data_IF_902707238516
#
_entry.id   IF_902707238516
#
_cell.length_a   1.000
_cell.length_b   1.000
_cell.length_c   1.000
_cell.angle_alpha   90.00
_cell.angle_beta   90.00
_cell.angle_gamma   90.00
#
_symmetry.space_group_name_H-M   'P 1'
#
loop_
_entity.id
_entity.type
_entity.pdbx_description
1 polymer ?
#
# COMPACT_ATOMS: atom_id res chain seq x y z
N UNK A 1 11.64 25.80 -44.71
CA UNK A 1 10.33 26.18 -43.93
C UNK A 1 9.36 25.46 -44.21
N UNK A 2 8.74 24.17 -44.48
CA UNK A 2 7.90 22.65 -44.39
C UNK A 2 8.81 21.97 -43.16
N UNK A 3 9.87 21.78 -43.32
CA UNK A 3 10.67 20.96 -42.08
C UNK A 3 10.53 21.93 -40.87
N UNK A 4 10.69 22.91 -40.53
CA UNK A 4 10.50 24.11 -39.07
C UNK A 4 8.76 23.72 -39.02
N UNK A 5 7.85 23.65 -40.10
CA UNK A 5 6.59 23.93 -39.96
C UNK A 5 6.13 22.46 -39.05
N UNK A 6 6.91 20.98 -39.69
CA UNK A 6 6.51 19.71 -39.01
C UNK A 6 7.25 20.01 -37.50
N UNK A 7 8.59 20.26 -37.32
CA UNK A 7 8.67 20.68 -36.10
C UNK A 7 7.97 21.30 -35.49
N UNK A 8 7.14 22.76 -35.55
CA UNK A 8 6.41 23.58 -34.53
C UNK A 8 5.31 22.34 -34.11
N UNK A 9 4.74 21.57 -35.28
CA UNK A 9 3.39 20.92 -34.83
C UNK A 9 3.57 19.51 -34.38
N UNK A 10 5.27 18.96 -34.23
CA UNK A 10 5.60 17.84 -33.13
C UNK A 10 5.87 18.25 -31.73
N UNK A 11 6.06 19.57 -31.80
CA UNK A 11 6.49 19.76 -30.36
C UNK A 11 5.31 20.62 -29.99
N UNK A 12 3.86 21.44 -30.32
CA UNK A 12 2.83 21.11 -30.22
C UNK A 12 2.09 20.15 -29.19
N UNK A 13 1.96 19.19 -30.62
CA UNK A 13 1.58 17.82 -30.10
C UNK A 13 1.88 16.83 -28.80
N UNK A 14 3.49 17.12 -28.92
CA UNK A 14 4.13 16.82 -27.19
C UNK A 14 3.47 17.76 -26.16
N UNK A 15 3.62 18.80 -25.99
CA UNK A 15 3.21 19.76 -25.54
C UNK A 15 1.56 19.46 -25.05
N UNK A 16 0.77 19.09 -25.79
CA UNK A 16 -0.32 18.73 -25.69
C UNK A 16 -0.60 17.62 -25.14
N UNK A 17 0.37 16.70 -25.36
CA UNK A 17 0.12 15.18 -24.39
C UNK A 17 0.81 15.43 -22.99
N UNK A 18 1.68 16.06 -22.66
CA UNK A 18 1.97 17.00 -21.40
C UNK A 18 1.20 17.50 -20.75
N UNK A 19 0.36 18.19 -20.97
CA UNK A 19 -0.87 18.77 -20.68
C UNK A 19 -1.93 17.96 -20.39
N UNK A 20 -2.18 17.20 -20.82
CA UNK A 20 -2.85 16.06 -20.96
C UNK A 20 -2.42 15.04 -19.58
N UNK A 21 -1.59 14.73 -19.57
CA UNK A 21 -0.66 13.84 -18.49
C UNK A 21 -0.83 14.56 -17.23
N UNK A 22 -0.48 16.15 -16.87
CA UNK A 22 -1.05 16.82 -16.23
C UNK A 22 -2.60 16.56 -15.85
N UNK A 23 -3.11 16.94 -16.42
CA UNK A 23 -4.51 16.87 -16.15
C UNK A 23 -5.03 15.79 -15.72
N UNK A 24 -4.70 14.49 -16.23
CA UNK A 24 -5.17 13.38 -16.00
C UNK A 24 -4.86 13.00 -14.65
N UNK A 25 -3.10 13.45 -13.82
CA UNK A 25 -2.15 13.40 -12.87
C UNK A 25 -3.26 13.93 -11.73
N UNK A 26 -4.04 15.10 -11.92
CA UNK A 26 -4.62 16.19 -11.59
C UNK A 26 -5.94 15.45 -10.83
N UNK A 27 -6.82 14.90 -11.87
CA UNK A 27 -8.19 14.50 -11.79
C UNK A 27 -7.89 13.04 -11.00
N UNK A 28 -6.63 12.15 -11.51
CA UNK A 28 -6.35 11.02 -10.29
C UNK A 28 -5.99 11.34 -9.02
N UNK A 29 -4.84 11.92 -8.83
CA UNK A 29 -4.83 12.36 -7.61
C UNK A 29 -5.71 13.42 -6.93
N UNK A 30 -6.64 14.00 -7.18
CA UNK A 30 -7.76 14.90 -6.23
C UNK A 30 -8.70 14.13 -5.91
N UNK A 31 -8.73 13.09 -5.59
CA UNK A 31 -9.93 11.87 -5.44
C UNK A 31 -9.70 11.74 -4.17
N UNK A 32 -10.84 11.28 -3.16
CA UNK A 32 -10.85 10.74 -2.45
C UNK A 32 -11.79 8.80 -2.48
N UNK A 33 -10.97 8.09 -1.54
CA UNK A 33 -11.61 6.71 -1.64
C UNK A 33 -12.33 6.69 -0.15
N UNK A 34 -13.57 6.44 -0.38
CA UNK A 34 -14.71 6.59 0.84
C UNK A 34 -14.28 4.80 1.35
N UNK A 35 -13.80 4.35 2.68
CA UNK A 35 -13.65 2.85 3.08
C UNK A 35 -15.17 2.64 3.12
N UNK A 36 -15.55 1.10 3.83
CA UNK A 36 -15.80 0.23 3.37
C UNK A 36 -16.82 0.52 4.99
N UNK A 37 -17.45 1.40 5.53
CA UNK A 37 -18.33 1.73 6.86
C UNK A 37 -19.25 0.02 6.89
N UNK A 38 -20.14 -0.24 6.43
CA UNK A 38 -20.90 -1.60 6.94
C UNK A 38 -19.55 -3.19 7.10
N UNK A 39 -18.81 -3.29 5.75
CA UNK A 39 -18.21 -4.20 6.24
C UNK A 39 -17.36 -4.13 8.03
N UNK A 40 -17.06 -3.25 8.32
CA UNK A 40 -16.20 -2.73 9.71
C UNK A 40 -17.43 -3.45 10.84
N UNK A 41 -18.30 -3.15 10.44
CA UNK A 41 -19.33 -3.89 11.35
C UNK A 41 -19.83 -5.20 11.31
N UNK A 42 -19.56 -5.53 10.19
CA UNK A 42 -19.99 -6.65 9.61
C UNK A 42 -19.01 -8.00 10.54
N UNK A 43 -17.51 -7.31 10.24
CA UNK A 43 -16.67 -7.80 10.74
C UNK A 43 -16.49 -7.74 11.89
N UNK A 44 -16.25 -6.68 12.60
CA UNK A 44 -16.13 -6.72 14.24
C UNK A 44 -17.10 -7.73 14.65
N UNK A 45 -18.80 -8.31 14.28
CA UNK A 45 -19.26 -8.49 14.90
C UNK A 45 -18.84 -10.46 14.97
N UNK A 46 -18.14 -10.77 14.05
CA UNK A 46 -17.36 -11.79 14.11
C UNK A 46 -16.24 -12.20 14.84
N UNK A 47 -15.94 -11.54 15.28
CA UNK A 47 -14.96 -11.25 16.40
C UNK A 47 -15.05 -9.94 17.63
N UNK A 48 -16.19 -10.58 18.72
CA UNK A 48 -16.53 -9.44 19.30
C UNK A 48 -15.57 -9.20 20.48
N UNK A 49 -14.07 -10.23 20.88
CA UNK A 49 -13.07 -10.28 21.85
C UNK A 49 -12.23 -9.06 21.30
N UNK A 50 -12.29 -8.81 19.78
CA UNK A 50 -10.86 -8.35 18.90
C UNK A 50 -11.14 -6.54 19.44
N UNK A 51 -10.60 -6.23 20.31
CA UNK A 51 -10.52 -4.67 20.74
C UNK A 51 -9.91 -3.97 19.57
N UNK A 52 -10.88 -2.77 19.56
CA UNK A 52 -10.24 -1.24 18.56
C UNK A 52 -10.37 -0.22 19.87
N UNK A 53 -9.07 0.34 19.46
CA UNK A 53 -8.67 2.16 19.76
C UNK A 53 -8.85 2.92 18.98
N UNK A 54 -9.46 3.88 18.79
CA UNK A 54 -9.16 4.97 18.00
C UNK A 54 -7.88 5.49 18.28
N UNK A 55 -7.37 5.83 16.72
CA UNK A 55 -5.62 6.57 16.97
C UNK A 55 -6.24 7.80 15.75
N UNK A 56 -5.68 8.89 16.02
CA UNK A 56 -5.46 9.87 15.44
C UNK A 56 -4.37 10.85 15.78
N UNK A 57 -3.46 11.23 14.64
CA UNK A 57 -2.33 12.01 14.17
C UNK A 57 -2.08 13.37 13.34
N UNK A 58 -1.38 13.96 13.02
CA UNK A 58 -1.40 14.73 12.38
C UNK A 58 -0.53 14.39 11.29
N UNK A 59 -1.12 14.65 10.01
CA UNK A 59 -0.50 14.35 8.85
C UNK A 59 -0.16 15.37 8.09
N UNK A 60 0.18 15.65 6.90
CA UNK A 60 1.22 16.72 5.79
C UNK A 60 -0.16 17.37 4.92
N UNK A 61 -1.41 16.74 5.24
CA UNK A 61 -2.39 17.45 4.61
C UNK A 61 -3.44 16.99 4.96
N UNK A 62 -3.87 17.07 6.25
CA UNK A 62 -5.03 17.15 7.66
C UNK A 62 -4.24 15.67 8.67
N UNK A 63 -5.40 15.76 9.19
CA UNK A 63 -5.54 14.46 10.43
C UNK A 63 -5.67 13.10 9.58
N UNK A 64 -4.54 12.10 10.16
CA UNK A 64 -4.47 10.96 9.55
C UNK A 64 -5.12 9.80 11.42
N UNK A 65 -6.00 8.91 10.41
CA UNK A 65 -7.15 8.43 11.55
C UNK A 65 -6.96 6.78 11.38
N UNK A 66 -7.00 6.21 12.17
CA UNK A 66 -7.24 4.97 12.27
C UNK A 66 -7.38 4.18 13.38
N UNK A 67 -7.21 2.74 13.73
CA UNK A 67 -7.46 2.32 14.96
C UNK A 67 -6.44 1.31 15.40
N UNK A 68 -5.95 0.93 16.20
CA UNK A 68 -4.87 0.01 17.22
C UNK A 68 -5.60 -0.80 17.75
N UNK A 69 -5.53 -2.51 16.76
CA UNK A 69 -6.35 -3.57 16.94
C UNK A 69 -5.27 -4.51 18.16
N UNK A 70 -6.18 -5.22 18.99
CA UNK A 70 -5.62 -5.67 20.10
C UNK A 70 -6.49 -7.23 20.46
N UNK A 71 -6.19 -8.07 21.26
CA UNK A 71 -6.79 -9.13 21.70
C UNK A 71 -6.23 -9.27 23.52
N UNK A 72 -7.19 -8.56 24.21
CA UNK A 72 -6.83 -8.14 25.77
C UNK A 72 -6.33 -9.42 26.56
N UNK A 73 -6.61 -10.27 26.22
CA UNK A 73 -5.64 -11.38 27.37
C UNK A 73 -4.62 -12.18 26.44
N UNK A 74 -4.17 -11.56 25.54
CA UNK A 74 -2.88 -12.14 24.72
C UNK A 74 -1.53 -11.23 24.67
N UNK A 75 -0.28 -11.70 25.72
CA UNK A 75 0.63 -11.15 25.36
C UNK A 75 1.24 -10.62 24.37
N UNK A 76 1.04 -9.51 24.25
CA UNK A 76 1.70 -8.33 23.29
C UNK A 76 3.05 -8.75 23.08
N UNK A 77 3.55 -9.61 22.12
CA UNK A 77 4.73 -9.46 20.98
C UNK A 77 5.51 -7.96 20.89
N UNK A 78 4.71 -7.43 20.34
CA UNK A 78 5.59 -6.02 19.37
C UNK A 78 4.26 -5.51 18.79
N UNK A 79 4.24 -4.32 17.94
CA UNK A 79 3.24 -3.10 17.21
C UNK A 79 3.72 -3.72 15.88
N UNK A 80 2.57 -3.99 15.02
CA UNK A 80 2.67 -3.66 13.64
C UNK A 80 2.14 -2.45 12.91
N UNK A 81 2.78 -1.87 12.93
CA UNK A 81 2.00 -0.59 11.90
C UNK A 81 1.62 -1.76 10.16
N UNK A 82 0.23 -1.63 10.39
CA UNK A 82 -0.20 -2.12 8.84
C UNK A 82 -0.58 -0.74 7.69
N UNK A 83 0.09 -0.91 6.75
CA UNK A 83 -0.30 0.14 5.76
C UNK A 83 -0.95 -0.25 4.48
N UNK A 84 -2.36 0.19 4.18
CA UNK A 84 -3.19 -0.26 2.90
C UNK A 84 -2.08 0.16 1.35
N UNK A 85 -3.71 -0.54 0.64
CA UNK A 85 -2.94 -0.52 -0.65
C UNK A 85 -4.00 0.86 -0.92
N UNK A 86 -3.17 1.16 -2.61
CA UNK A 86 -3.82 2.32 -3.42
C UNK A 86 -5.77 2.10 -3.71
N UNK A 87 -6.68 3.12 -3.61
CA UNK A 87 -7.38 2.81 -3.02
C UNK A 87 -8.43 2.47 -1.86
N UNK A 88 -7.63 1.76 -1.28
CA UNK A 88 -8.03 1.02 -0.24
C UNK A 88 -8.15 1.79 1.11
N UNK A 89 -8.41 1.38 2.07
CA UNK A 89 -8.78 1.72 3.56
C UNK A 89 -8.36 0.57 4.41
N UNK A 90 -7.95 1.13 5.76
CA UNK A 90 -7.79 0.36 7.15
C UNK A 90 -8.97 -1.01 6.73
N UNK A 91 -10.03 -0.65 6.61
CA UNK A 91 -10.87 -1.73 6.37
C UNK A 91 -11.28 -3.14 5.77
N UNK A 92 -10.30 -2.50 4.15
CA UNK A 92 -10.07 -3.83 4.05
C UNK A 92 -8.97 -4.74 4.17
N UNK A 93 -8.68 -4.89 5.24
CA UNK A 93 -7.56 -5.44 5.60
C UNK A 93 -7.76 -6.15 6.74
N UNK A 94 -9.01 -6.04 7.45
CA UNK A 94 -9.15 -6.06 8.76
C UNK A 94 -9.28 -7.65 9.22
N UNK A 95 -9.10 -8.80 8.19
CA UNK A 95 -8.74 -9.79 8.53
C UNK A 95 -7.41 -10.39 8.24
N UNK A 96 -6.69 -9.77 7.85
CA UNK A 96 -4.92 -9.89 8.07
C UNK A 96 -4.66 -9.13 9.40
N UNK A 97 -5.50 -8.00 10.10
CA UNK A 97 -5.03 -7.32 11.11
C UNK A 97 -5.33 -8.25 12.04
N UNK A 98 -6.63 -8.98 12.24
CA UNK A 98 -7.14 -9.65 13.26
C UNK A 98 -6.22 -11.09 13.17
N UNK A 99 -5.96 -11.55 11.84
CA UNK A 99 -4.64 -12.68 12.09
C UNK A 99 -3.60 -12.59 12.51
N UNK A 100 -3.06 -11.36 12.52
CA UNK A 100 -1.52 -10.76 13.44
C UNK A 100 -2.19 -10.71 14.99
N UNK A 101 -3.38 -10.06 15.15
CA UNK A 101 -3.72 -9.99 17.03
C UNK A 101 -3.79 -11.65 17.32
N UNK A 102 -4.62 -12.23 16.63
CA UNK A 102 -4.62 -13.33 17.20
C UNK A 102 -3.19 -13.96 17.25
N UNK A 103 -2.49 -13.73 16.96
CA UNK A 103 -0.88 -14.59 16.96
C UNK A 103 0.28 -13.43 18.06
N UNK A 104 -0.53 -12.46 18.66
CA UNK A 104 0.35 -12.07 19.94
C UNK A 104 0.71 -10.86 19.58
N UNK A 105 0.34 -9.96 18.34
CA UNK A 105 0.77 -8.69 18.18
C UNK A 105 -0.58 -7.42 18.55
N UNK A 106 0.02 -6.32 18.74
CA UNK A 106 -1.01 -4.94 18.28
C UNK A 106 -0.96 -4.77 17.16
N UNK A 107 -1.64 -4.25 16.49
CA UNK A 107 -1.87 -3.80 14.53
C UNK A 107 -2.37 -2.45 14.93
N UNK A 108 -1.54 -1.46 14.24
CA UNK A 108 -2.17 -0.32 14.08
C UNK A 108 -2.24 -0.07 12.84
N UNK A 109 -3.37 0.09 12.46
CA UNK A 109 -3.75 0.39 10.80
C UNK A 109 -4.47 1.48 10.54
N UNK A 110 -4.08 1.99 9.83
CA UNK A 110 -4.16 3.47 9.48
C UNK A 110 -4.64 3.65 8.32
N UNK A 111 -5.47 5.07 7.69
CA UNK A 111 -5.82 5.64 6.73
C UNK A 111 -4.96 6.61 6.09
N UNK A 112 -4.61 6.61 4.76
CA UNK A 112 -3.68 7.56 4.36
C UNK A 112 -4.45 8.73 3.83
N UNK A 113 -3.56 9.94 4.09
CA UNK A 113 -4.46 11.03 3.41
C UNK A 113 -5.42 11.00 1.94
N UNK A 114 -6.34 11.16 2.37
CA UNK A 114 -7.78 11.19 1.16
C UNK A 114 -8.42 9.51 1.10
N UNK A 115 -7.94 8.65 1.50
CA UNK A 115 -8.96 7.43 2.02
C UNK A 115 -9.23 7.48 3.33
N UNK A 116 -10.27 6.51 3.46
CA UNK A 116 -10.99 6.05 4.48
C UNK A 116 -11.57 7.12 4.95
N UNK A 117 -11.80 6.85 6.69
CA UNK A 117 -11.60 8.24 7.54
C UNK A 117 -10.99 9.37 7.62
N UNK A 118 -9.25 9.38 7.14
CA UNK A 118 -8.79 10.68 7.21
C UNK A 118 -9.16 11.46 6.46
N UNK A 119 -8.28 12.83 6.72
CA UNK A 119 -8.87 14.10 6.33
C UNK A 119 -7.91 13.94 4.96
N UNK A 120 -8.52 15.25 3.88
CA UNK A 120 -7.70 15.69 2.77
C UNK A 120 -8.04 14.80 1.11
N UNK A 121 -7.31 14.71 0.00
CA UNK A 121 -7.60 14.50 -1.02
C UNK A 121 -6.43 13.58 -1.14
N UNK A 122 -6.00 12.83 -2.10
CA UNK A 122 -5.41 12.27 -2.43
C UNK A 122 -4.16 13.10 -3.55
N UNK A 123 -3.16 13.40 -2.99
CA UNK A 123 -2.08 13.83 -3.97
C UNK A 123 -1.25 13.57 -4.63
N UNK A 124 -0.84 12.13 -4.86
CA UNK A 124 0.03 11.56 -5.71
C UNK A 124 0.59 9.97 -4.98
N UNK A 125 1.39 9.63 -5.66
CA UNK A 125 1.97 8.51 -5.15
C UNK A 125 3.29 8.42 -4.08
N UNK A 126 4.03 9.80 -3.58
CA UNK A 126 4.86 9.86 -2.39
C UNK A 126 3.97 10.22 -1.20
N UNK A 127 2.91 10.73 -1.04
CA UNK A 127 1.92 10.91 0.17
C UNK A 127 2.20 10.01 0.75
N UNK A 128 2.01 8.61 0.69
CA UNK A 128 1.98 7.36 1.25
C UNK A 128 3.51 7.65 2.08
N UNK A 129 4.22 7.50 1.63
CA UNK A 129 5.41 7.96 2.58
C UNK A 129 5.62 8.67 3.07
N UNK A 130 5.08 10.10 3.10
CA UNK A 130 4.59 10.88 4.45
C UNK A 130 3.76 10.72 5.07
N UNK A 131 3.10 10.08 5.09
CA UNK A 131 1.74 9.62 5.88
C UNK A 131 1.80 8.42 7.00
N UNK A 132 3.02 7.64 5.97
CA UNK A 132 3.65 6.47 7.07
C UNK A 132 4.98 7.12 7.90
N UNK A 133 5.60 8.22 7.38
CA UNK A 133 5.92 9.19 8.85
C UNK A 133 5.59 9.58 9.97
N UNK A 134 4.34 9.81 9.53
CA UNK A 134 3.53 10.58 10.21
C UNK A 134 2.69 9.85 11.59
N UNK A 135 2.75 8.41 10.83
CA UNK A 135 2.46 7.74 11.75
C UNK A 135 3.10 7.14 12.62
N UNK A 136 5.25 6.76 12.20
CA UNK A 136 5.96 6.36 12.96
C UNK A 136 6.33 7.49 13.89
N UNK A 137 6.16 8.72 13.93
CA UNK A 137 6.74 9.58 14.43
C UNK A 137 5.43 9.88 15.52
N UNK A 138 4.52 9.50 15.37
CA UNK A 138 3.34 9.30 16.27
C UNK A 138 3.50 8.00 17.54
N UNK A 139 3.80 7.10 16.34
CA UNK A 139 3.96 5.74 17.45
C UNK A 139 5.52 6.03 18.37
N UNK A 140 6.47 6.64 18.17
CA UNK A 140 7.54 6.51 18.37
C UNK A 140 7.32 7.67 19.98
N UNK A 141 6.05 8.93 19.76
CA UNK A 141 5.88 9.61 20.66
C UNK A 141 4.87 9.05 21.89
N UNK A 142 4.44 8.16 21.54
CA UNK A 142 3.29 7.67 22.56
C UNK A 142 4.42 6.63 23.36
N UNK A 143 4.56 6.63 24.81
CA UNK A 143 5.46 6.27 25.69
C UNK A 143 4.62 4.39 25.95
N UNK A 144 3.44 3.91 25.03
CA UNK A 144 2.63 2.63 25.32
C UNK A 144 3.15 1.95 24.30
N UNK A 145 3.08 2.67 22.89
CA UNK A 145 3.40 2.38 21.58
C UNK A 145 5.30 2.07 21.09
N UNK A 146 5.81 3.11 21.76
CA UNK A 146 7.60 3.17 21.76
C UNK A 146 7.89 1.82 22.39
N UNK A 147 7.47 1.50 23.16
CA UNK A 147 7.94 0.63 24.35
C UNK A 147 7.95 -0.82 24.02
N UNK A 148 7.17 -0.95 22.56
CA UNK A 148 6.80 -1.84 22.02
C UNK A 148 7.87 -2.08 20.95
N UNK A 149 8.30 -3.04 20.46
CA UNK A 149 9.18 -3.74 19.02
C UNK A 149 8.22 -3.58 17.96
N UNK A 150 8.82 -2.54 17.02
CA UNK A 150 8.03 -1.64 16.21
C UNK A 150 8.55 -2.76 14.49
N UNK A 151 7.60 -3.45 13.97
CA UNK A 151 7.39 -4.03 13.01
C UNK A 151 6.07 -3.25 11.87
N UNK A 152 6.78 -3.53 10.61
CA UNK A 152 5.65 -2.55 9.16
C UNK A 152 5.47 -3.98 8.55
N UNK A 153 4.00 -3.64 8.05
CA UNK A 153 3.59 -4.49 7.15
C UNK A 153 3.35 -3.28 5.99
N UNK A 154 3.69 -3.71 5.04
CA UNK A 154 2.53 -3.00 3.77
C UNK A 154 2.32 -3.64 2.51
N UNK A 155 1.17 -3.27 2.13
CA UNK A 155 0.64 -3.59 1.13
C UNK A 155 0.70 -3.04 -0.53
N UNK A 156 1.41 -3.65 -1.70
CA UNK A 156 0.81 -2.46 -2.80
C UNK A 156 1.70 -1.09 -2.39
N UNK A 157 1.19 0.17 -2.65
CA UNK A 157 1.28 1.57 -2.26
C UNK A 157 1.50 1.91 -0.72
N UNK A 158 1.10 0.73 0.49
CA UNK A 158 1.69 0.57 1.37
C UNK A 158 3.07 -0.32 1.97
N UNK A 159 3.49 -1.34 1.08
CA UNK A 159 4.57 -1.99 0.77
C UNK A 159 5.74 -0.52 0.07
N UNK A 160 5.59 -0.19 -0.76
CA UNK A 160 6.41 0.87 -1.40
C UNK A 160 6.57 2.29 0.02
N UNK A 161 5.77 2.70 0.61
CA UNK A 161 6.03 3.31 1.88
C UNK A 161 6.50 2.73 2.89
N UNK A 162 7.08 1.39 2.67
CA UNK A 162 7.34 1.07 3.90
C UNK A 162 8.79 0.89 3.31
N UNK A 163 9.13 0.23 2.12
CA UNK A 163 9.95 0.24 1.40
C UNK A 163 11.24 1.10 1.36
N UNK A 164 10.55 2.12 1.35
CA UNK A 164 11.42 4.02 0.95
C UNK A 164 11.52 4.69 2.35
N UNK A 165 10.46 4.46 3.53
CA UNK A 165 10.72 5.07 4.66
C UNK A 165 11.98 5.87 5.01
N UNK A 166 12.97 4.38 4.86
CA UNK A 166 14.22 4.55 5.24
C UNK A 166 15.27 5.65 4.54
N UNK A 167 15.07 6.18 3.37
CA UNK A 167 15.69 6.99 2.45
C UNK A 167 14.67 8.65 2.69
N UNK A 168 14.00 8.73 4.04
CA UNK A 168 13.08 9.72 4.94
C UNK A 168 14.01 10.26 6.15
N UNK A 169 13.60 8.92 6.94
CA UNK A 169 14.21 9.10 8.27
C UNK A 169 13.96 7.33 8.87
N UNK A 170 14.75 7.19 9.65
CA UNK A 170 15.08 6.42 10.20
C UNK A 170 14.19 6.22 12.02
N UNK A 171 13.65 4.74 11.67
CA UNK A 171 13.07 4.57 12.82
C UNK A 171 13.47 3.26 13.41
N UNK A 172 13.45 3.31 14.77
CA UNK A 172 13.64 1.60 15.29
C UNK A 172 12.60 0.30 14.63
N UNK A 173 12.74 0.11 13.31
CA UNK A 173 11.94 -1.11 13.15
C UNK A 173 12.69 -2.17 12.95
N UNK A 174 11.98 -3.55 13.72
CA UNK A 174 12.73 -4.35 13.93
C UNK A 174 12.50 -5.41 12.58
N UNK A 175 11.99 -5.41 11.86
CA UNK A 175 11.49 -6.13 10.30
C UNK A 175 10.53 -5.42 9.44
N UNK A 176 10.89 -5.52 8.71
CA UNK A 176 9.33 -5.41 7.20
C UNK A 176 9.14 -6.28 6.47
N UNK A 177 7.52 -6.40 6.54
CA UNK A 177 6.89 -7.12 5.32
C UNK A 177 6.75 -6.25 4.41
N UNK A 178 7.44 -6.65 3.14
CA UNK A 178 6.65 -5.93 1.89
C UNK A 178 5.73 -6.90 1.05
N UNK A 179 4.82 -6.44 0.94
CA UNK A 179 3.67 -7.28 0.19
C UNK A 179 3.10 -6.70 -1.49
N UNK A 180 3.26 -7.63 -2.23
CA UNK A 180 3.39 -6.79 -3.37
C UNK A 180 3.45 -4.95 -4.02
N UNK A 181 4.88 -5.13 -2.91
CA UNK A 181 5.42 -3.33 -3.00
C UNK A 181 5.56 -3.18 -4.59
N UNK A 182 5.85 -1.66 -4.63
CA UNK A 182 6.28 -1.49 -6.14
C UNK A 182 8.06 -0.20 -5.84
N UNK A 183 8.70 -0.72 -6.83
CA UNK A 183 9.91 -0.22 -6.59
C UNK A 183 10.23 1.18 -6.95
N UNK A 184 8.89 1.92 -7.61
CA UNK A 184 9.06 3.61 -7.46
C UNK A 184 7.59 3.97 -8.20
N UNK A 185 7.39 5.03 -8.02
CA UNK A 185 6.13 6.03 -8.65
C UNK A 185 5.97 5.56 -9.73
N UNK A 186 6.96 5.85 -10.36
CA UNK A 186 6.76 5.28 -11.93
C UNK A 186 6.39 4.36 -12.20
N UNK A 187 7.37 2.87 -11.64
CA UNK A 187 7.44 1.21 -11.98
C UNK A 187 5.68 1.51 -11.76
N UNK A 188 5.03 2.11 -11.22
CA UNK A 188 3.16 1.56 -11.22
C UNK A 188 2.71 2.44 -11.96
N UNK A 189 2.96 3.04 -12.42
CA UNK A 189 1.96 3.88 -13.51
C UNK A 189 2.54 3.87 -14.85
N UNK A 190 3.47 3.61 -15.26
CA UNK A 190 4.31 3.55 -16.49
C UNK A 190 3.69 2.03 -16.96
N UNK A 191 3.17 0.99 -16.46
CA UNK A 191 2.02 -0.03 -17.35
C UNK A 191 0.43 0.53 -17.29
N UNK A 192 0.31 0.83 -16.64
CA UNK A 192 -1.11 1.67 -16.79
C UNK A 192 -1.15 2.50 -17.83
N UNK A 193 -0.43 3.64 -17.84
CA UNK A 193 -0.20 4.20 -18.78
C UNK A 193 0.12 3.74 -20.43
N UNK A 194 1.22 3.10 -20.38
CA UNK A 194 1.32 1.98 -21.46
C UNK A 194 0.28 1.13 -22.44
N UNK A 195 -0.86 0.75 -21.30
CA UNK A 195 -1.81 0.12 -21.72
C UNK A 195 -2.83 0.95 -22.55
N UNK A 196 -3.09 2.00 -21.80
CA UNK A 196 -4.05 2.98 -22.27
C UNK A 196 -3.31 4.04 -23.95
N UNK A 197 -1.96 4.59 -23.74
CA UNK A 197 -1.67 5.40 -24.94
C UNK A 197 -0.54 4.64 -25.65
N UNK A 198 -0.01 2.94 -26.11
CA UNK A 198 0.94 2.32 -26.39
C UNK A 198 2.05 3.47 -26.41
N UNK A 199 2.66 3.41 -27.87
CA UNK A 199 3.85 3.80 -27.91
C UNK A 199 4.00 5.49 -27.57
N UNK A 200 2.78 6.03 -27.37
CA UNK A 200 2.48 7.29 -26.79
C UNK A 200 2.80 7.44 -25.47
N UNK A 201 2.68 6.61 -24.56
CA UNK A 201 2.85 6.49 -23.31
C UNK A 201 3.78 7.56 -22.44
N UNK A 202 4.85 7.50 -23.13
CA UNK A 202 6.43 8.14 -22.94
C UNK A 202 5.57 10.13 -22.53
N UNK A 203 4.70 10.45 -23.24
CA UNK A 203 4.44 11.95 -23.34
C UNK A 203 3.35 11.88 -22.03
N UNK A 204 2.45 11.41 -21.82
CA UNK A 204 1.15 11.44 -20.51
C UNK A 204 2.25 11.33 -19.20
N UNK A 205 3.37 10.24 -19.13
CA UNK A 205 4.20 9.64 -17.71
C UNK A 205 4.52 10.80 -17.81
N UNK A 206 5.05 11.85 -18.85
CA UNK A 206 6.28 12.97 -18.50
C UNK A 206 5.24 14.14 -17.69
N UNK A 207 3.87 14.06 -18.06
CA UNK A 207 3.31 15.32 -17.47
C UNK A 207 2.52 15.00 -15.99
N UNK A 208 2.66 13.32 -15.53
CA UNK A 208 2.23 12.92 -14.42
C UNK A 208 3.73 13.03 -13.56
N UNK A 209 4.37 12.94 -14.19
CA UNK A 209 5.90 12.92 -13.48
C UNK A 209 6.25 14.25 -13.17
N UNK A 210 5.72 15.31 -14.09
CA UNK A 210 6.17 16.73 -13.60
C UNK A 210 4.64 17.21 -12.40
N UNK A 211 3.74 17.00 -12.76
CA UNK A 211 2.65 16.72 -11.54
C UNK A 211 3.33 16.45 -10.12
N UNK A 212 3.79 15.22 -10.09
CA UNK A 212 4.56 14.76 -9.04
C UNK A 212 5.89 15.71 -8.53
N UNK A 213 6.39 16.22 -9.21
CA UNK A 213 7.53 17.04 -9.24
C UNK A 213 7.47 18.16 -8.57
N UNK A 214 6.44 18.72 -8.93
CA UNK A 214 5.83 19.77 -8.01
C UNK A 214 5.24 20.45 -6.95
N UNK A 215 4.40 18.83 -6.53
CA UNK A 215 3.85 18.73 -5.90
C UNK A 215 5.03 18.36 -4.30
N UNK A 216 5.95 17.04 -4.54
CA UNK A 216 6.55 16.59 -3.93
C UNK A 216 8.35 16.82 -3.93
N UNK A 217 8.38 17.84 -4.98
CA UNK A 217 10.05 17.68 -5.24
C UNK A 217 10.73 17.04 -5.23
N UNK A 218 11.83 16.48 -3.95
CA UNK A 218 12.74 15.58 -4.14
C UNK A 218 12.08 13.95 -4.20
N UNK A 219 10.98 14.12 -3.26
CA UNK A 219 10.80 12.87 -2.68
C UNK A 219 9.81 11.78 -4.02
N UNK A 220 9.69 12.48 -5.13
CA UNK A 220 9.50 11.41 -6.43
C UNK A 220 10.48 10.98 -6.90
N UNK A 221 11.90 11.26 -6.47
CA UNK A 221 12.98 10.36 -6.61
C UNK A 221 13.28 9.29 -5.82
N UNK A 222 12.26 9.09 -4.40
CA UNK A 222 12.60 8.41 -3.73
C UNK A 222 12.27 6.51 -4.47
N UNK A 223 12.90 5.80 -4.23
CA UNK A 223 12.58 4.06 -4.45
C UNK A 223 12.94 3.31 -3.10
N UNK A 224 12.32 1.82 -3.81
CA UNK A 224 12.44 1.05 -2.51
C UNK A 224 13.60 0.78 -2.00
N UNK A 225 14.90 0.89 -3.21
CA UNK A 225 16.28 0.54 -3.43
C UNK A 225 16.36 1.57 -2.49
N UNK A 226 16.35 2.98 -2.60
CA UNK A 226 17.46 4.05 -2.08
C UNK A 226 17.19 3.90 -0.13
N UNK A 227 15.67 3.47 0.01
CA UNK A 227 14.95 3.43 1.65
C UNK A 227 15.38 2.28 1.91
N UNK A 228 15.21 0.97 1.59
CA UNK A 228 15.94 -0.45 1.41
C UNK A 228 17.22 -0.50 1.49
N UNK A 229 18.23 0.10 1.67
CA UNK A 229 19.70 0.35 1.45
C UNK A 229 19.78 1.10 2.82
N UNK A 230 18.91 2.29 3.26
CA UNK A 230 19.49 2.31 4.80
C UNK A 230 18.92 1.78 5.76
N UNK A 231 18.34 1.13 5.63
CA UNK A 231 17.32 0.00 6.77
C UNK A 231 18.70 -0.68 7.36
N UNK A 232 18.44 -1.31 8.39
CA UNK A 232 19.42 -2.23 9.38
C UNK A 232 18.42 -3.57 9.68
N UNK A 233 17.24 -3.67 9.51
CA UNK A 233 16.34 -4.72 9.95
C UNK A 233 16.23 -5.51 8.87
N UNK A 234 16.08 -6.58 9.23
CA UNK A 234 15.37 -7.80 8.12
C UNK A 234 14.02 -7.40 7.48
N UNK A 235 14.05 -7.91 5.97
CA UNK A 235 12.94 -7.56 5.25
C UNK A 235 12.53 -8.56 4.31
N UNK A 236 11.01 -8.82 4.38
CA UNK A 236 10.51 -9.44 3.72
C UNK A 236 9.86 -9.50 2.29
N UNK A 237 10.41 -9.65 1.02
CA UNK A 237 9.33 -8.96 -0.07
C UNK A 237 8.92 -10.20 -0.39
N UNK A 238 7.32 -10.05 -0.48
CA UNK A 238 6.45 -10.90 -1.62
C UNK A 238 5.52 -10.36 -2.65
N UNK A 239 6.19 -10.77 -3.84
CA UNK A 239 5.25 -11.01 -5.15
C UNK A 239 4.76 -11.92 -5.55
N UNK A 240 3.41 -11.93 -6.41
CA UNK A 240 3.61 -13.20 -7.62
C UNK A 240 3.60 -12.67 -8.84
N UNK A 241 3.96 -13.88 -9.30
CA UNK A 241 4.75 -13.42 -10.62
C UNK A 241 3.42 -13.48 -11.82
N UNK A 242 2.04 -13.87 -11.30
CA UNK A 242 1.04 -13.46 -12.07
C UNK A 242 0.57 -11.90 -11.65
N UNK A 243 1.06 -11.13 -10.97
CA UNK A 243 0.51 -9.73 -10.84
C UNK A 243 -0.09 -9.17 -11.94
N UNK A 244 -0.96 -8.73 -12.24
CA UNK A 244 -1.74 -8.02 -13.74
C UNK A 244 -1.55 -6.43 -13.48
N UNK A 245 -1.24 -5.87 -11.95
CA UNK A 245 -1.38 -4.59 -11.50
C UNK A 245 0.10 -4.08 -12.19
N UNK A 246 0.60 -4.70 -10.72
CA UNK A 246 2.36 -4.66 -10.83
C UNK A 246 3.29 -5.29 -10.99
N UNK A 247 3.84 -5.19 -12.98
CA UNK A 247 4.42 -6.25 -13.63
C UNK A 247 5.51 -6.92 -12.44
N UNK A 248 5.81 -8.01 -11.93
CA UNK A 248 6.66 -8.36 -11.36
C UNK A 248 8.20 -8.17 -11.80
N UNK A 249 8.68 -8.33 -13.05
CA UNK A 249 10.01 -7.64 -13.71
C UNK A 249 10.89 -6.36 -13.15
N UNK A 250 9.20 -5.69 -12.92
CA UNK A 250 9.67 -4.21 -12.77
C UNK A 250 9.76 -3.56 -11.52
N UNK A 251 9.36 -4.89 -10.50
CA UNK A 251 9.12 -4.49 -9.43
C UNK A 251 10.09 -5.36 -8.40
N UNK A 252 9.09 -6.69 -8.13
CA UNK A 252 10.51 -7.59 -7.52
C UNK A 252 11.43 -7.93 -7.81
N UNK A 253 11.96 -8.09 -9.46
CA UNK A 253 13.12 -8.78 -9.66
C UNK A 253 14.05 -7.62 -10.11
N UNK A 254 14.11 -6.11 -9.58
CA UNK A 254 14.60 -5.46 -9.49
C UNK A 254 14.93 -4.90 -7.74
N UNK A 255 14.58 -5.36 -6.80
CA UNK A 255 14.82 -5.81 -6.07
C UNK A 255 15.53 -6.69 -5.08
N UNK A 256 15.08 -7.92 -6.18
CA UNK A 256 15.87 -8.98 -6.09
C UNK A 256 16.95 -9.30 -6.61
N UNK A 257 17.68 -8.51 -7.98
CA UNK A 257 18.73 -8.04 -8.44
C UNK A 257 19.75 -7.54 -7.74
N UNK A 258 18.95 -6.63 -7.03
CA UNK A 258 19.72 -5.71 -6.20
C UNK A 258 20.48 -6.32 -4.59
N UNK A 259 19.30 -7.20 -4.02
CA UNK A 259 19.38 -7.49 -2.65
C UNK A 259 19.38 -8.89 -2.16
N UNK A 260 19.10 -9.70 -3.23
CA UNK A 260 18.97 -11.48 -3.19
C UNK A 260 20.29 -12.30 -2.48
N UNK A 261 21.59 -11.52 -2.44
CA UNK A 261 22.70 -11.83 -1.85
C UNK A 261 22.94 -11.52 -0.28
N UNK A 262 22.09 -10.35 0.18
CA UNK A 262 21.98 -10.12 1.20
C UNK A 262 21.16 -10.42 2.18
N UNK A 263 21.59 -11.84 3.23
CA UNK A 263 21.35 -11.93 4.33
C UNK A 263 19.94 -11.47 4.93
N UNK A 264 19.72 -10.22 5.36
CA UNK A 264 18.86 -9.58 5.73
C UNK A 264 17.17 -9.62 4.46
N UNK A 265 17.39 -10.09 3.72
CA UNK A 265 16.00 -10.12 2.61
C UNK A 265 15.60 -11.26 2.53
N UNK A 266 15.37 -11.72 2.57
CA UNK A 266 14.14 -12.82 2.34
C UNK A 266 12.96 -12.51 0.92
N UNK A 267 13.22 -13.32 -0.08
CA UNK A 267 12.25 -13.20 -0.79
C UNK A 267 11.53 -14.17 -1.35
N UNK A 268 10.37 -13.67 -1.61
CA UNK A 268 8.59 -15.00 -1.50
C UNK A 268 8.06 -14.83 -2.99
N UNK A 269 8.28 -15.13 -3.65
CA UNK A 269 8.34 -15.72 -5.17
C UNK A 269 6.80 -16.15 -5.07
N UNK A 270 5.82 -15.95 -5.06
CA UNK A 270 4.34 -16.18 -5.18
C UNK A 270 3.77 -16.92 -6.87
N UNK A 271 2.73 -17.82 -6.88
CA UNK A 271 2.38 -18.14 -8.12
C UNK A 271 0.83 -18.44 -8.06
N UNK A 272 0.02 -18.46 -8.92
CA UNK A 272 -0.95 -18.35 -8.55
C UNK A 272 -1.92 -17.28 -7.76
N UNK A 273 -0.92 -16.13 -7.35
CA UNK A 273 -2.03 -15.40 -6.79
C UNK A 273 -1.80 -13.85 -7.67
N UNK A 274 -2.86 -13.18 -7.72
CA UNK A 274 -3.00 -11.86 -8.42
C UNK A 274 -2.49 -10.50 -7.48
N UNK A 275 -2.64 -9.83 -7.57
CA UNK A 275 -1.92 -8.46 -6.96
C UNK A 275 -2.26 -8.44 -5.40
N UNK A 276 -3.36 -8.77 -4.90
CA UNK A 276 -4.01 -9.12 -3.45
C UNK A 276 -3.51 -10.26 -3.00
N UNK A 277 -2.11 -10.59 -2.80
CA UNK A 277 -1.88 -11.51 -2.58
C UNK A 277 -2.05 -12.72 -1.38
N UNK A 278 -2.78 -11.95 -0.09
CA UNK A 278 -3.31 -12.35 1.12
C UNK A 278 -4.83 -12.35 0.73
N UNK A 279 -5.42 -12.68 -0.44
CA UNK A 279 -6.82 -13.34 -0.66
C UNK A 279 -6.33 -14.45 -1.77
N UNK A 280 -7.33 -15.77 -1.46
CA UNK A 280 -6.71 -16.48 -2.09
C UNK A 280 -7.56 -16.34 -4.34
N UNK A 281 -6.85 -16.82 -4.54
CA UNK A 281 -7.16 -16.18 -6.43
C UNK A 281 -8.71 -16.09 -6.81
N UNK A 282 -9.13 -17.54 -6.34
CA UNK A 282 -10.54 -17.66 -6.83
C UNK A 282 -11.37 -16.55 -6.14
N UNK A 283 -11.73 -16.71 -4.61
CA UNK A 283 -12.24 -15.14 -3.96
C UNK A 283 -11.89 -14.00 -4.90
N UNK A 284 -10.76 -13.48 -5.33
CA UNK A 284 -10.29 -12.72 -5.76
C UNK A 284 -11.52 -12.07 -6.93
N UNK A 285 -11.37 -13.42 -7.78
CA UNK A 285 -11.97 -13.43 -9.28
C UNK A 285 -13.79 -13.36 -8.75
N UNK A 286 -14.25 -13.80 -7.14
CA UNK A 286 -16.13 -13.94 -6.80
C UNK A 286 -15.90 -12.35 -6.62
N UNK A 287 -15.12 -11.86 -5.57
CA UNK A 287 -15.27 -10.00 -5.52
C UNK A 287 -15.30 -9.52 -6.73
N UNK A 288 -14.15 -9.50 -7.87
CA UNK A 288 -14.60 -8.77 -9.22
C UNK A 288 -15.85 -8.84 -9.76
N UNK A 289 -16.17 -10.15 -9.63
CA UNK A 289 -17.97 -10.04 -10.50
C UNK A 289 -18.72 -9.71 -9.59
N UNK A 290 -18.80 -9.70 -7.98
CA UNK A 290 -19.72 -8.93 -7.48
C UNK A 290 -19.98 -7.70 -7.55
N UNK A 291 -18.76 -7.41 -7.23
CA UNK A 291 -18.42 -5.83 -7.58
C UNK A 291 -19.01 -5.08 -8.63
N UNK A 292 -19.18 -5.50 -9.70
CA UNK A 292 -19.63 -5.23 -10.65
C UNK A 292 -21.40 -5.47 -10.25
N UNK A 293 -21.73 -6.37 -9.89
CA UNK A 293 -23.74 -6.10 -9.53
C UNK A 293 -23.41 -4.93 -8.16
N UNK A 294 -22.63 -4.58 -6.90
CA UNK A 294 -22.76 -3.88 -6.63
C UNK A 294 -22.85 -2.61 -6.80
N UNK A 295 -22.22 -2.62 -8.34
CA UNK A 295 -22.51 -0.54 -8.82
C UNK A 295 -23.56 -0.35 -8.98
N UNK A 296 -24.55 -1.15 -9.33
CA UNK A 296 -25.94 -0.93 -9.24
C UNK A 296 -26.69 -0.32 -8.21
N UNK A 297 -27.50 0.73 -8.75
CA UNK A 297 -27.89 1.91 -7.89
C UNK A 297 -29.14 1.45 -6.50
N UNK A 298 -29.51 -0.19 -6.75
CA UNK A 298 -30.06 -0.95 -5.36
C UNK A 298 -29.70 -2.29 -5.89
N UNK A 299 -27.83 -2.82 -5.03
CA UNK A 299 -27.93 -3.59 -4.95
C UNK A 299 -28.48 -4.65 -4.18
N UNK A 300 -28.38 -5.77 -4.52
CA UNK A 300 -29.47 -6.80 -3.79
C UNK A 300 -29.11 -7.46 -2.74
N UNK A 301 -29.46 -7.64 -1.40
CA UNK A 301 -28.75 -7.60 -0.22
C UNK A 301 -28.09 -8.91 0.10
N UNK A 302 -28.35 -10.47 -0.70
CA UNK A 302 -27.90 -11.12 -0.61
C UNK A 302 -26.20 -11.17 -1.77
N UNK A 303 -26.19 -9.93 -2.34
CA UNK A 303 -25.00 -9.77 -3.31
C UNK A 303 -24.08 -8.90 -2.17
N UNK A 304 -24.75 -8.05 -1.37
CA UNK A 304 -23.67 -7.33 0.01
C UNK A 304 -23.61 -8.79 0.78
N UNK A 305 -24.43 -9.31 1.49
CA UNK A 305 -23.88 -10.17 2.46
C UNK A 305 -22.80 -11.30 2.03
N UNK A 306 -22.79 -11.50 1.03
CA UNK A 306 -21.71 -12.30 -0.01
C UNK A 306 -20.37 -12.01 0.04
N UNK A 307 -20.39 -10.62 -0.60
CA UNK A 307 -18.88 -9.58 -0.42
C UNK A 307 -18.52 -9.19 0.80
N UNK A 308 -19.62 -9.30 1.36
CA UNK A 308 -18.94 -9.17 3.22
C UNK A 308 -18.46 -10.52 3.56
N UNK A 309 -18.42 -11.62 3.21
CA UNK A 309 -18.28 -12.94 3.72
C UNK A 309 -16.96 -13.30 2.85
N UNK A 310 -17.19 -13.11 1.27
CA UNK A 310 -15.87 -13.46 0.57
C UNK A 310 -14.34 -12.23 0.99
N UNK A 311 -14.71 -11.28 1.85
CA UNK A 311 -13.94 -10.02 2.02
C UNK A 311 -13.06 -10.68 3.30
N UNK A 312 -13.95 -11.71 4.11
CA UNK A 312 -12.61 -12.19 5.23
C UNK A 312 -12.09 -13.68 5.26
N UNK A 313 -12.24 -13.84 3.93
CA UNK A 313 -11.22 -15.08 3.47
C UNK A 313 -10.07 -14.61 2.69
N UNK A 314 -8.75 -15.30 3.41
CA UNK A 314 -7.53 -14.49 3.38
C UNK A 314 -6.55 -15.85 3.54
N UNK A 315 -5.33 -15.74 2.82
CA UNK A 315 -4.45 -17.01 2.78
C UNK A 315 -4.05 -16.97 4.36
N UNK A 316 -4.52 -18.14 4.99
CA UNK A 316 -3.77 -18.09 6.54
C UNK A 316 -2.32 -18.66 6.56
N UNK A 317 -1.63 -19.42 5.94
CA UNK A 317 -0.54 -20.28 5.35
C UNK A 317 0.32 -18.83 5.56
N UNK A 318 -0.11 -18.26 3.79
CA UNK A 318 0.72 -17.08 3.50
C UNK A 318 1.14 -15.80 4.80
N UNK A 319 -0.04 -15.69 5.17
CA UNK A 319 -0.07 -15.22 6.36
C UNK A 319 0.77 -15.30 7.94
N UNK A 320 0.73 -16.61 7.80
CA UNK A 320 1.75 -17.44 8.92
C UNK A 320 3.07 -16.97 8.95
N UNK A 321 3.20 -17.60 7.41
CA UNK A 321 4.80 -16.89 6.80
C UNK A 321 5.13 -15.52 7.49
N UNK A 322 4.37 -14.56 6.65
CA UNK A 322 4.73 -13.21 7.32
C UNK A 322 4.54 -13.10 8.98
N UNK A 323 4.13 -13.39 9.78
CA UNK A 323 3.89 -13.77 11.30
C UNK A 323 4.93 -14.74 11.80
N UNK A 324 5.86 -15.47 11.01
CA UNK A 324 6.51 -16.36 11.36
C UNK A 324 7.91 -15.61 11.20
N UNK A 325 7.91 -14.93 10.21
CA UNK A 325 8.81 -14.12 9.69
C UNK A 325 9.25 -12.93 11.01
N UNK A 326 7.93 -11.93 11.31
CA UNK A 326 8.04 -11.23 12.62
C UNK A 326 8.77 -12.08 13.74
N UNK A 327 8.48 -12.80 14.09
CA UNK A 327 8.36 -14.00 15.18
C UNK A 327 10.12 -13.81 15.30
N UNK A 328 10.58 -14.23 13.45
CA UNK A 328 12.28 -14.15 13.99
C UNK A 328 13.28 -13.33 13.94
N UNK A 329 12.65 -12.25 13.62
CA UNK A 329 12.78 -10.45 13.72
C UNK A 329 12.95 -10.17 14.93
N UNK A 330 12.21 -10.36 16.04
CA UNK A 330 12.29 -10.38 17.38
C UNK A 330 13.53 -10.98 18.45
N UNK A 331 13.56 -12.26 17.59
CA UNK A 331 15.04 -13.35 18.74
C UNK A 331 15.75 -12.95 18.09
N UNK A 332 16.29 -11.89 17.03
CA UNK A 332 17.58 -11.71 16.65
C UNK A 332 17.67 -10.45 17.35
N UNK A 333 17.02 -9.68 18.09
CA UNK A 333 17.64 -8.35 18.78
C UNK A 333 18.07 -7.88 20.16
#
# INVERSE_FOLDING_TARGET
MILLLLIGILLIAALVFVIVGLILAHRQFRCRFEGGGDYFSYFSGLHPDWKREAVSFPGTAGTLRGWLFSYPDTATKGLIVFFHGYGMSHADYLPECECFCRRGYRVLSFDGTGTGISDGLLLGLPQHILDLQACLRYVCSQPELSSLPLLLYGHSWGGYAADCIGALERFPIRGIVSAAGFYGSLSALAPYTRRHYGPLAPLPLLGIRLYQRLRFGRLTGITAVKGLSRQSCPVLIAQSDDDRILPYQHNYMVLYRRFHDNPRFTFLPLTGHDHNITTPHEVDLQKLKLLKVLRSPNPPQNAINEINHLKTITDEELLGKFADFFDRCLKQA
#
